data_IF_026425537479
#
_entry.id   IF_026425537479
#
_cell.length_a   1.000
_cell.length_b   1.000
_cell.length_c   1.000
_cell.angle_alpha   90.00
_cell.angle_beta   90.00
_cell.angle_gamma   90.00
#
_symmetry.space_group_name_H-M   'P 1'
#
loop_
_entity.id
_entity.type
_entity.pdbx_description
1 polymer ?
#
# COMPACT_ATOMS: atom_id res chain seq x y z
N UNK A 1 14.87 -24.09 -71.92
CA UNK A 1 13.90 -23.65 -71.25
C UNK A 1 14.03 -24.33 -69.77
N UNK A 2 14.58 -23.60 -68.71
CA UNK A 2 14.85 -23.75 -67.57
C UNK A 2 14.72 -22.80 -66.57
N UNK A 3 13.50 -22.69 -65.79
CA UNK A 3 13.24 -21.12 -65.42
C UNK A 3 13.93 -21.92 -63.46
N UNK A 4 14.57 -21.60 -62.86
CA UNK A 4 15.01 -22.02 -61.20
C UNK A 4 13.55 -20.77 -60.61
N UNK A 5 12.84 -21.32 -59.82
CA UNK A 5 12.01 -20.77 -58.87
C UNK A 5 12.76 -20.40 -57.64
N UNK A 6 13.17 -19.00 -57.47
CA UNK A 6 13.16 -18.45 -56.42
C UNK A 6 12.60 -18.50 -54.95
N UNK A 7 12.52 -19.14 -54.24
CA UNK A 7 11.61 -19.04 -53.16
C UNK A 7 11.87 -18.31 -52.02
N UNK A 8 11.44 -17.21 -52.03
CA UNK A 8 11.41 -15.78 -50.87
C UNK A 8 10.81 -16.30 -49.43
N UNK A 9 11.72 -16.77 -48.78
CA UNK A 9 11.22 -17.28 -47.40
C UNK A 9 10.96 -15.62 -46.02
N UNK A 10 10.13 -15.05 -46.02
CA UNK A 10 9.56 -14.23 -45.11
C UNK A 10 9.51 -15.03 -43.89
N UNK A 11 10.53 -14.60 -42.85
CA UNK A 11 10.62 -14.42 -41.77
C UNK A 11 10.02 -13.44 -40.84
N UNK A 12 8.36 -13.50 -40.41
CA UNK A 12 7.74 -12.68 -39.55
C UNK A 12 8.18 -12.91 -38.03
N UNK A 13 9.09 -11.39 -37.99
CA UNK A 13 9.63 -11.20 -36.90
C UNK A 13 7.99 -11.03 -36.23
N UNK A 14 7.58 -11.51 -35.10
CA UNK A 14 6.45 -10.95 -34.32
C UNK A 14 7.77 -10.33 -33.08
N UNK A 15 6.94 -8.71 -32.70
CA UNK A 15 7.99 -8.13 -31.90
C UNK A 15 6.32 -7.98 -31.04
N UNK A 16 6.05 -8.78 -29.41
CA UNK A 16 5.95 -8.94 -28.39
C UNK A 16 6.57 -7.50 -27.84
N UNK A 17 5.76 -6.65 -27.64
CA UNK A 17 6.03 -5.34 -26.78
C UNK A 17 5.06 -6.19 -25.36
N UNK A 18 5.84 -5.77 -24.76
CA UNK A 18 5.86 -6.25 -23.49
C UNK A 18 5.35 -4.78 -22.64
N UNK A 19 4.47 -4.93 -22.32
CA UNK A 19 3.77 -3.63 -21.99
C UNK A 19 4.64 -3.64 -20.38
N UNK A 20 5.45 -2.42 -20.11
CA UNK A 20 6.36 -2.24 -18.64
C UNK A 20 5.31 -2.36 -17.73
N UNK A 21 5.34 -2.77 -16.51
CA UNK A 21 4.15 -2.58 -15.40
C UNK A 21 4.92 -0.88 -14.82
N UNK A 22 3.21 -0.06 -14.85
CA UNK A 22 3.37 0.96 -14.11
C UNK A 22 3.91 1.27 -12.63
N UNK A 23 5.05 2.51 -12.84
CA UNK A 23 5.88 1.92 -11.51
C UNK A 23 4.75 3.19 -10.56
N UNK A 24 4.50 3.12 -9.28
CA UNK A 24 4.45 4.20 -7.95
C UNK A 24 5.72 4.38 -7.15
N UNK A 25 6.65 5.27 -7.30
CA UNK A 25 7.72 5.34 -6.40
C UNK A 25 7.24 6.14 -5.27
N UNK A 26 8.31 5.72 -4.03
CA UNK A 26 7.69 6.48 -3.02
C UNK A 26 7.58 7.87 -2.83
N UNK A 27 6.70 8.59 -2.28
CA UNK A 27 6.88 9.68 -2.02
C UNK A 27 6.24 10.45 -0.55
N UNK A 28 7.17 11.12 -0.37
CA UNK A 28 6.96 11.63 1.15
C UNK A 28 6.71 13.21 1.53
N UNK A 29 6.22 14.33 0.77
CA UNK A 29 5.72 15.78 1.20
C UNK A 29 5.48 15.99 2.67
N UNK A 30 5.51 14.76 3.51
CA UNK A 30 5.86 15.28 5.07
C UNK A 30 6.95 16.31 5.75
N UNK A 31 8.08 16.00 4.78
CA UNK A 31 9.00 16.77 5.65
C UNK A 31 9.50 18.13 4.92
N UNK A 32 7.87 18.86 3.79
CA UNK A 32 8.12 20.09 3.54
C UNK A 32 7.39 20.75 4.37
N UNK A 33 6.36 20.46 5.64
CA UNK A 33 6.68 21.29 6.68
C UNK A 33 6.64 20.58 7.72
N UNK A 34 7.81 21.73 8.30
CA UNK A 34 8.96 21.58 9.17
C UNK A 34 7.60 20.78 10.28
N UNK A 35 6.80 21.54 11.02
CA UNK A 35 6.07 21.81 12.27
C UNK A 35 5.24 19.60 11.99
N UNK A 36 4.84 19.29 10.60
CA UNK A 36 4.31 18.01 11.07
C UNK A 36 5.47 17.23 10.91
N UNK A 37 6.71 17.13 9.96
CA UNK A 37 7.96 16.27 10.27
C UNK A 37 8.43 16.54 11.66
N UNK A 38 8.28 17.55 12.55
CA UNK A 38 8.82 17.35 14.33
C UNK A 38 7.47 16.27 14.72
N UNK A 39 5.99 16.60 14.50
CA UNK A 39 4.99 15.57 14.69
C UNK A 39 4.79 14.38 14.86
N UNK A 40 5.24 14.13 13.26
CA UNK A 40 5.06 12.47 12.90
C UNK A 40 6.46 11.97 13.25
N UNK A 41 7.46 12.95 13.70
CA UNK A 41 8.78 12.06 14.16
C UNK A 41 8.28 11.32 15.48
N UNK A 42 8.33 12.15 16.32
CA UNK A 42 7.51 11.88 17.85
C UNK A 42 6.32 10.87 17.40
N UNK A 43 5.40 10.96 17.04
CA UNK A 43 4.36 9.83 16.39
C UNK A 43 5.39 8.61 16.36
N UNK A 44 6.37 8.35 15.17
CA UNK A 44 6.72 7.38 15.16
C UNK A 44 7.49 6.86 15.95
N UNK A 45 8.14 7.59 17.36
CA UNK A 45 8.88 7.09 18.43
C UNK A 45 8.32 6.71 19.30
N UNK A 46 7.10 7.29 19.21
CA UNK A 46 5.84 6.62 20.27
C UNK A 46 5.04 4.99 19.82
N UNK A 47 5.23 4.87 18.33
CA UNK A 47 4.54 3.46 17.81
C UNK A 47 5.70 2.96 18.09
N UNK A 48 6.82 3.17 18.03
CA UNK A 48 7.81 2.47 18.23
C UNK A 48 8.15 1.62 19.84
N UNK A 49 7.76 2.40 20.71
CA UNK A 49 7.65 2.23 22.09
C UNK A 49 6.20 1.67 22.93
N UNK A 50 5.30 1.68 21.47
CA UNK A 50 4.39 1.02 22.10
C UNK A 50 3.55 1.75 22.84
N UNK A 51 3.57 3.68 22.95
CA UNK A 51 3.20 4.17 23.82
C UNK A 51 1.70 5.00 23.72
N UNK A 52 0.95 4.31 24.35
CA UNK A 52 -0.48 4.33 23.87
C UNK A 52 -1.00 5.66 24.47
N UNK A 53 -0.49 5.96 25.72
CA UNK A 53 -1.18 7.41 26.49
C UNK A 53 -0.87 8.47 25.25
N UNK A 54 0.95 8.37 24.60
CA UNK A 54 0.87 9.84 23.81
C UNK A 54 0.18 9.22 22.75
N UNK A 55 -0.35 7.93 21.98
CA UNK A 55 -1.09 7.92 20.49
C UNK A 55 -2.25 8.59 21.24
N UNK A 56 -2.96 8.57 22.15
CA UNK A 56 -4.42 9.26 22.66
C UNK A 56 -4.45 10.64 22.27
N UNK A 57 -3.62 11.41 22.83
CA UNK A 57 -3.21 12.73 22.68
C UNK A 57 -3.27 13.42 20.92
N UNK A 58 -2.61 12.05 20.29
CA UNK A 58 -2.61 12.74 18.98
C UNK A 58 -4.40 12.73 17.93
N UNK A 59 -4.66 11.67 18.83
CA UNK A 59 -6.09 11.87 17.90
C UNK A 59 -7.09 12.77 17.70
N UNK A 60 -7.59 13.51 17.04
CA UNK A 60 -8.87 13.70 17.00
C UNK A 60 -10.04 13.16 17.95
N UNK A 61 -10.66 14.11 18.91
CA UNK A 61 -11.60 13.67 19.55
C UNK A 61 -13.05 12.78 18.72
N UNK A 62 -13.07 13.05 17.17
CA UNK A 62 -14.37 12.92 16.29
C UNK A 62 -13.36 11.90 15.32
N UNK A 63 -12.46 11.36 15.72
CA UNK A 63 -11.57 10.75 14.30
C UNK A 63 -12.48 9.75 13.53
N UNK A 64 -12.12 9.91 12.64
CA UNK A 64 -12.99 9.02 11.13
C UNK A 64 -12.27 7.51 11.33
N UNK A 65 -12.93 6.25 11.59
CA UNK A 65 -12.20 4.83 11.95
C UNK A 65 -13.29 3.92 10.27
N UNK A 66 -14.22 3.94 10.39
CA UNK A 66 -14.81 3.70 8.94
C UNK A 66 -15.64 4.62 8.31
N UNK A 67 -16.31 3.90 6.80
CA UNK A 67 -17.21 4.60 6.18
C UNK A 67 -18.67 4.74 7.09
N UNK A 68 -18.64 3.43 7.70
CA UNK A 68 -19.38 3.14 8.08
C UNK A 68 -20.25 3.43 9.49
N UNK A 69 -19.68 4.53 10.10
CA UNK A 69 -20.12 5.34 11.65
C UNK A 69 -19.51 5.07 12.54
N UNK A 70 -17.72 4.54 12.91
CA UNK A 70 -17.21 4.04 13.59
C UNK A 70 -16.44 5.49 13.50
N UNK A 71 -16.41 6.35 15.21
CA UNK A 71 -16.01 7.19 15.54
C UNK A 71 -15.24 7.48 16.60
N UNK A 72 -14.59 8.44 16.71
CA UNK A 72 -14.14 8.93 18.10
C UNK A 72 -12.85 7.98 18.56
N UNK A 73 -12.06 8.19 19.96
CA UNK A 73 -11.61 7.58 20.45
C UNK A 73 -12.04 6.40 21.07
N UNK A 74 -13.07 6.16 21.63
CA UNK A 74 -13.70 5.23 22.00
C UNK A 74 -13.95 4.10 21.17
N UNK A 75 -14.27 4.08 20.12
CA UNK A 75 -14.20 3.16 19.08
C UNK A 75 -12.61 2.98 18.48
N UNK A 76 -11.98 3.74 18.43
CA UNK A 76 -10.19 3.33 18.19
C UNK A 76 -9.98 2.04 19.49
N UNK A 77 -10.04 2.69 21.03
CA UNK A 77 -9.42 1.56 21.92
C UNK A 77 -10.47 0.37 21.31
N UNK A 78 -11.97 0.45 21.40
CA UNK A 78 -12.19 -1.23 21.00
C UNK A 78 -11.66 -1.90 19.85
N UNK A 79 -11.38 -0.96 18.72
CA UNK A 79 -10.63 -1.53 17.10
C UNK A 79 -9.49 -2.25 17.52
N UNK A 80 -8.45 -1.25 18.07
CA UNK A 80 -7.02 -1.19 17.92
C UNK A 80 -6.20 -2.26 18.89
N UNK A 81 -7.40 -2.05 20.54
CA UNK A 81 -6.93 -2.39 21.88
C UNK A 81 -5.23 -2.05 22.28
N UNK A 82 -5.19 -0.88 21.85
CA UNK A 82 -3.43 -0.44 21.93
C UNK A 82 -2.98 -1.02 23.23
N UNK A 83 -3.28 -1.27 24.43
CA UNK A 83 -3.07 -1.85 25.67
C UNK A 83 -2.48 -3.47 25.30
N UNK A 84 -3.14 -4.27 24.49
CA UNK A 84 -3.16 -5.41 24.33
C UNK A 84 -1.14 -5.64 23.54
N UNK A 85 -0.72 -6.68 24.29
CA UNK A 85 0.52 -6.69 23.81
C UNK A 85 0.67 -7.60 22.32
N UNK A 86 -0.44 -7.83 21.71
CA UNK A 86 -0.75 -8.62 20.36
C UNK A 86 -1.46 -7.61 19.52
N UNK A 87 -1.80 -6.26 20.45
CA UNK A 87 -2.62 -5.44 19.18
C UNK A 87 -1.57 -5.20 17.64
N UNK A 88 -2.62 -5.37 17.02
CA UNK A 88 -1.75 -5.13 15.43
C UNK A 88 -1.95 -3.62 14.83
N UNK A 89 -1.72 -2.74 16.23
CA UNK A 89 -2.79 -1.23 15.87
C UNK A 89 -0.46 -0.65 15.85
N UNK A 90 0.42 -1.31 16.04
CA UNK A 90 1.89 -0.74 16.45
C UNK A 90 2.31 -1.26 15.09
N UNK A 91 1.96 -2.72 14.43
CA UNK A 91 2.64 -3.00 13.05
C UNK A 91 1.99 -2.41 12.09
N UNK A 92 0.55 -1.75 12.14
CA UNK A 92 0.02 -0.81 11.43
C UNK A 92 0.28 0.43 10.76
N UNK A 93 0.43 1.04 12.42
CA UNK A 93 0.84 2.27 12.09
C UNK A 93 2.14 2.32 11.60
N UNK A 94 2.81 1.81 12.30
CA UNK A 94 4.54 1.62 11.62
C UNK A 94 4.64 2.06 10.34
N UNK A 95 3.75 0.69 9.80
CA UNK A 95 3.90 0.90 8.09
C UNK A 95 3.14 2.16 7.25
N UNK A 96 2.23 2.54 8.10
CA UNK A 96 1.41 3.59 7.29
C UNK A 96 2.82 4.80 7.00
N UNK A 97 2.97 4.76 8.38
CA UNK A 97 3.75 5.96 9.01
C UNK A 97 5.69 6.01 8.28
N UNK A 98 5.68 5.16 7.59
CA UNK A 98 7.30 4.74 7.36
C UNK A 98 7.30 4.94 5.56
N UNK A 99 5.79 4.80 5.37
CA UNK A 99 5.98 4.87 3.57
C UNK A 99 5.82 6.16 3.26
N UNK A 100 5.43 7.09 4.14
CA UNK A 100 5.30 8.39 3.41
C UNK A 100 3.77 8.70 3.19
N UNK A 101 3.95 10.05 2.52
CA UNK A 101 1.85 10.62 1.72
C UNK A 101 2.63 11.78 0.99
N UNK A 102 1.54 12.24 0.57
CA UNK A 102 1.35 13.48 0.19
C UNK A 102 0.19 14.36 1.13
N UNK A 103 0.21 15.63 0.71
CA UNK A 103 -0.48 16.99 1.34
C UNK A 103 -1.65 17.27 0.19
N UNK A 104 -3.00 17.00 0.65
CA UNK A 104 -4.04 16.72 -0.49
C UNK A 104 -5.31 17.54 -0.17
N UNK A 105 -6.15 18.37 -0.48
CA UNK A 105 -7.25 19.27 -0.44
C UNK A 105 -7.90 18.76 -0.13
N UNK A 106 -8.93 18.37 1.11
CA UNK A 106 -10.26 17.65 1.02
C UNK A 106 -11.18 18.63 2.08
N UNK A 107 -12.41 18.78 1.53
CA UNK A 107 -13.11 19.37 2.18
C UNK A 107 -12.63 20.83 2.77
N UNK A 108 -11.75 21.77 1.73
CA UNK A 108 -11.46 23.11 1.62
C UNK A 108 -10.20 22.51 2.61
N UNK A 109 -9.80 21.97 3.50
CA UNK A 109 -8.30 21.88 3.97
C UNK A 109 -7.65 20.86 3.50
N UNK A 110 -6.40 21.69 4.09
CA UNK A 110 -5.44 20.95 3.61
C UNK A 110 -5.01 19.47 4.72
N UNK A 111 -5.16 18.52 3.89
CA UNK A 111 -4.86 17.36 5.12
C UNK A 111 -3.79 16.34 4.39
N UNK A 112 -2.81 15.49 5.33
CA UNK A 112 -2.02 14.89 4.80
C UNK A 112 -2.24 13.63 5.11
N UNK A 113 -2.18 12.88 3.81
CA UNK A 113 -2.90 11.39 3.96
C UNK A 113 -1.41 10.35 3.73
N UNK A 114 -1.57 9.36 4.13
CA UNK A 114 -0.14 8.29 4.49
C UNK A 114 -1.16 6.98 4.00
N UNK A 115 -0.33 5.94 3.56
CA UNK A 115 0.46 5.95 3.19
C UNK A 115 0.85 6.63 1.23
N UNK A 116 1.78 6.75 1.10
CA UNK A 116 1.70 7.19 -0.53
C UNK A 116 1.36 6.57 -1.96
N UNK A 117 1.22 4.94 -0.86
CA UNK A 117 0.13 4.16 -1.93
C UNK A 117 -1.25 4.44 -1.56
N UNK A 118 -1.33 5.01 -1.39
CA UNK A 118 -3.16 5.59 -0.80
C UNK A 118 -2.78 7.19 -2.03
N UNK A 119 -2.26 8.01 -1.58
CA UNK A 119 -2.16 9.38 -1.68
C UNK A 119 -1.49 9.66 -3.15
N UNK A 120 -0.79 9.42 -3.27
CA UNK A 120 -0.55 9.17 -4.72
C UNK A 120 -0.87 7.87 -5.47
N UNK A 121 -1.34 6.95 -5.48
CA UNK A 121 -1.76 6.17 -6.20
C UNK A 121 -2.79 6.82 -7.43
N UNK A 122 -2.44 6.18 -8.45
CA UNK A 122 -3.24 6.75 -9.74
C UNK A 122 -4.67 6.29 -9.87
N UNK A 123 -5.08 7.52 -10.19
CA UNK A 123 -7.10 7.32 -10.47
C UNK A 123 -7.89 6.78 -11.27
N UNK A 124 -6.79 6.38 -12.53
CA UNK A 124 -7.04 5.76 -13.63
C UNK A 124 -6.53 3.73 -13.19
N UNK A 125 -6.14 3.67 -11.97
CA UNK A 125 -6.14 2.12 -11.99
C UNK A 125 -6.88 1.75 -10.97
N UNK A 126 -7.80 0.91 -11.02
CA UNK A 126 -8.81 0.02 -10.07
C UNK A 126 -7.68 -0.32 -9.00
N UNK A 127 -7.79 0.50 -7.41
CA UNK A 127 -7.29 0.23 -6.21
C UNK A 127 -8.09 -0.85 -5.61
N UNK A 128 -9.50 -1.65 -6.06
CA UNK A 128 -9.41 -2.96 -5.64
C UNK A 128 -9.27 -4.12 -6.72
N UNK A 129 -8.81 -3.84 -7.42
CA UNK A 129 -7.71 -4.77 -8.89
C UNK A 129 -5.81 -4.85 -8.27
N UNK A 130 -5.99 -3.99 -7.87
CA UNK A 130 -4.36 -3.33 -7.99
C UNK A 130 -3.80 -2.84 -6.72
N UNK A 131 -2.16 -3.38 -6.58
CA UNK A 131 -1.48 -3.18 -5.45
C UNK A 131 -0.08 -2.09 -5.47
N UNK A 132 0.54 -2.00 -4.96
CA UNK A 132 1.43 -1.37 -5.25
C UNK A 132 2.61 -2.34 -4.43
N UNK A 133 3.86 -3.04 -5.08
CA UNK A 133 4.95 -2.95 -4.73
C UNK A 133 5.97 -1.87 -4.03
N UNK A 134 5.88 -2.42 -2.39
CA UNK A 134 6.55 -0.94 -1.55
C UNK A 134 8.02 -1.21 -1.46
N UNK A 135 9.12 -1.94 -2.07
CA UNK A 135 10.13 -1.93 -2.28
C UNK A 135 11.35 -2.01 -3.72
N UNK A 136 12.47 -2.14 -3.78
CA UNK A 136 13.27 -2.12 -4.46
C UNK A 136 13.61 -3.68 -4.49
N UNK A 137 13.80 -4.34 -6.05
CA UNK A 137 14.44 -5.54 -5.74
C UNK A 137 13.67 -6.75 -5.24
N UNK A 138 12.57 -6.59 -5.64
CA UNK A 138 11.13 -7.90 -4.52
C UNK A 138 11.12 -8.61 -5.57
N UNK A 139 11.53 -9.78 -4.64
CA UNK A 139 11.06 -11.10 -5.97
C UNK A 139 9.90 -11.89 -6.04
N UNK A 140 9.32 -11.71 -7.43
CA UNK A 140 8.38 -12.41 -7.31
C UNK A 140 9.07 -13.99 -7.83
N UNK A 141 7.99 -14.84 -6.93
CA UNK A 141 8.11 -16.54 -7.15
C UNK A 141 7.16 -17.02 -7.59
N UNK A 142 7.33 -18.20 -7.62
CA UNK A 142 6.43 -19.42 -9.08
C UNK A 142 5.43 -19.96 -7.64
N UNK A 143 6.01 -20.10 -6.60
CA UNK A 143 5.11 -20.81 -5.76
C UNK A 143 5.54 -19.68 -4.42
N UNK A 144 4.29 -19.72 -3.36
CA UNK A 144 4.44 -18.83 -1.75
C UNK A 144 5.51 -19.61 -0.82
N UNK A 145 6.91 -19.45 -1.39
CA UNK A 145 7.73 -20.20 -0.85
C UNK A 145 8.78 -19.37 -1.11
N UNK A 146 9.73 -19.29 0.20
CA UNK A 146 11.32 -19.10 -0.32
C UNK A 146 12.54 -19.50 -0.71
N UNK A 147 12.09 -20.71 -1.11
CA UNK A 147 13.15 -21.51 -1.81
C UNK A 147 12.12 -21.50 -3.37
N UNK A 148 11.14 -20.83 -3.80
CA UNK A 148 10.65 -21.14 -5.05
C UNK A 148 11.13 -20.22 -6.22
N UNK A 149 11.53 -21.38 -7.36
CA UNK A 149 12.07 -20.07 -8.00
C UNK A 149 11.40 -18.79 -8.57
N UNK A 150 12.22 -17.54 -8.61
CA UNK A 150 12.31 -16.50 -9.04
C UNK A 150 11.46 -16.07 -10.41
N UNK A 151 10.49 -15.87 -10.28
CA UNK A 151 9.52 -15.51 -11.53
C UNK A 151 10.61 -14.19 -12.25
N UNK A 152 10.55 -13.38 -11.81
CA UNK A 152 11.30 -12.19 -11.89
C UNK A 152 11.30 -10.77 -10.97
N UNK A 153 11.89 -9.17 -10.83
CA UNK A 153 11.88 -9.08 -9.93
C UNK A 153 11.53 -7.75 -9.83
N UNK A 154 10.92 -7.07 -9.24
CA UNK A 154 9.90 -5.80 -9.47
C UNK A 154 10.50 -4.91 -8.38
N UNK A 155 10.08 -3.80 -8.43
CA UNK A 155 10.71 -2.35 -8.38
C UNK A 155 9.43 -1.09 -7.94
N UNK A 156 8.83 -0.99 -7.22
CA UNK A 156 8.11 -0.24 -7.32
C UNK A 156 6.77 -0.20 -8.13
N UNK A 157 6.32 -1.35 -8.88
CA UNK A 157 5.82 -1.68 -10.12
C UNK A 157 4.06 -1.77 -8.88
N UNK A 158 3.54 -1.50 -10.14
CA UNK A 158 1.99 -1.38 -9.36
C UNK A 158 1.05 -3.08 -10.23
N UNK A 159 0.83 -3.81 -9.43
CA UNK A 159 0.36 -5.40 -10.05
C UNK A 159 -1.19 -5.46 -9.68
N UNK A 160 -1.74 -6.06 -10.57
CA UNK A 160 -3.03 -6.88 -9.87
C UNK A 160 -2.78 -7.76 -8.81
N UNK A 161 -3.05 -7.69 -7.73
CA UNK A 161 -3.07 -8.24 -6.34
C UNK A 161 -4.30 -9.14 -6.08
N UNK A 162 -4.38 -10.50 -5.69
CA UNK A 162 -5.36 -11.33 -4.91
C UNK A 162 -5.36 -11.22 -3.23
N UNK A 163 -5.92 -10.06 -2.72
CA UNK A 163 -5.83 -10.37 -0.69
C UNK A 163 -6.36 -11.49 -0.46
N UNK A 164 -6.11 -12.66 0.25
CA UNK A 164 -7.15 -12.97 1.34
C UNK A 164 -8.24 -12.15 1.82
N UNK A 165 -9.86 -12.46 1.41
CA UNK A 165 -10.95 -12.33 2.28
C UNK A 165 -11.77 -12.79 3.38
N UNK A 166 -11.57 -12.01 4.66
CA UNK A 166 -12.33 -12.91 5.40
C UNK A 166 -13.30 -13.77 5.26
N UNK A 167 -14.36 -13.06 4.43
CA UNK A 167 -15.31 -13.87 4.10
C UNK A 167 -15.27 -14.78 3.00
N UNK A 168 -14.49 -15.06 2.00
CA UNK A 168 -13.88 -16.51 1.41
C UNK A 168 -12.58 -16.63 1.54
N UNK A 169 -12.29 -17.48 2.05
CA UNK A 169 -10.64 -18.01 2.25
C UNK A 169 -10.76 -19.04 0.57
N UNK A 170 -9.86 -17.92 -0.43
CA UNK A 170 -9.82 -18.85 -1.85
C UNK A 170 -8.92 -20.04 -1.22
N UNK A 171 -8.99 -20.66 -2.40
CA UNK A 171 -8.21 -21.76 -2.28
C UNK A 171 -6.68 -21.62 -2.67
N UNK A 172 -6.43 -20.21 -3.07
CA UNK A 172 -4.65 -19.92 -3.52
C UNK A 172 -4.18 -19.26 -2.42
N UNK A 173 -5.26 -19.01 -0.96
CA UNK A 173 -4.59 -17.78 -0.19
C UNK A 173 -3.29 -18.84 0.90
N UNK A 174 -2.37 -18.13 0.89
CA UNK A 174 -1.34 -18.80 1.90
C UNK A 174 -0.88 -17.42 2.93
N UNK A 175 -0.94 -17.75 3.92
CA UNK A 175 -0.36 -16.89 4.73
C UNK A 175 1.36 -16.52 4.59
N UNK A 176 1.10 -15.13 4.88
CA UNK A 176 2.33 -14.25 4.48
C UNK A 176 2.75 -13.95 2.74
N UNK A 177 1.97 -14.80 2.49
CA UNK A 177 2.38 -14.28 0.24
C UNK A 177 0.74 -13.98 -0.25
N UNK A 178 1.29 -12.86 -1.30
CA UNK A 178 0.22 -12.41 -1.92
C UNK A 178 0.48 -12.48 -3.38
N UNK A 179 -0.64 -13.25 -3.66
CA UNK A 179 -0.34 -13.82 -5.65
C UNK A 179 -0.60 -12.28 -6.26
N UNK A 180 0.02 -12.27 -7.19
CA UNK A 180 0.44 -11.40 -7.77
C UNK A 180 0.22 -11.58 -9.74
N UNK A 181 -0.48 -10.28 -10.63
CA UNK A 181 -0.70 -11.05 -12.00
C UNK A 181 0.12 -10.11 -13.05
N UNK A 182 1.49 -10.82 -13.06
CA UNK A 182 2.22 -9.61 -14.17
C UNK A 182 1.43 -8.79 -15.00
N UNK A 183 1.95 -7.71 -15.82
CA UNK A 183 1.57 -7.88 -17.29
C UNK A 183 1.48 -8.34 -18.68
N UNK A 184 2.13 -9.49 -18.29
CA UNK A 184 2.01 -10.65 -19.84
C UNK A 184 1.13 -11.60 -18.81
N UNK A 185 0.57 -11.74 -18.17
CA UNK A 185 -0.54 -12.51 -17.85
C UNK A 185 0.13 -13.86 -16.81
N UNK A 186 1.61 -13.43 -16.53
CA UNK A 186 2.12 -14.69 -15.79
C UNK A 186 1.78 -13.96 -14.18
N UNK A 187 1.20 -15.76 -13.73
CA UNK A 187 0.82 -15.57 -12.00
C UNK A 187 2.21 -15.77 -11.36
N UNK A 188 2.30 -15.21 -10.14
CA UNK A 188 3.86 -15.53 -9.16
C UNK A 188 2.91 -15.41 -7.64
N UNK A 189 3.95 -14.59 -7.13
CA UNK A 189 3.89 -14.87 -4.91
C UNK A 189 4.81 -14.14 -4.93
N UNK A 190 4.28 -12.53 -3.97
CA UNK A 190 5.37 -11.76 -3.38
C UNK A 190 4.59 -11.90 -1.93
N UNK A 191 5.71 -12.12 -0.80
CA UNK A 191 5.90 -11.90 0.48
C UNK A 191 4.94 -10.25 0.95
N UNK A 192 3.68 -10.80 1.49
CA UNK A 192 3.05 -9.66 1.91
C UNK A 192 3.39 -8.06 2.33
N UNK A 193 4.12 -8.31 2.84
CA UNK A 193 5.27 -7.52 3.58
C UNK A 193 5.50 -5.97 2.72
N UNK A 194 5.66 -6.73 1.18
CA UNK A 194 6.18 -5.61 0.00
C UNK A 194 5.35 -5.47 -0.68
N UNK A 195 3.53 -6.18 -0.61
CA UNK A 195 2.68 -5.28 -1.46
C UNK A 195 1.60 -4.73 -0.37
N UNK A 196 0.99 -3.40 -0.78
CA UNK A 196 -0.03 -2.63 -0.34
C UNK A 196 -0.91 -2.08 -1.17
N UNK A 197 -1.68 -2.79 -0.85
CA UNK A 197 -3.50 -2.11 -1.42
C UNK A 197 -3.42 -0.46 -0.93
N UNK A 198 -4.02 0.21 -1.91
CA UNK A 198 -4.62 1.61 -1.75
C UNK A 198 -5.39 1.23 -1.32
N UNK A 199 -6.30 0.31 -0.80
CA UNK A 199 -7.65 0.89 0.29
C UNK A 199 -7.46 0.10 1.76
N UNK A 200 -6.20 -0.50 1.90
CA UNK A 200 -5.83 -0.48 2.83
C UNK A 200 -5.56 0.15 3.88
N UNK A 201 -5.09 0.63 5.34
CA UNK A 201 -5.69 1.25 6.30
C UNK A 201 -4.62 2.85 5.85
N UNK A 202 -5.21 3.51 6.30
CA UNK A 202 -4.69 5.07 5.60
C UNK A 202 -4.83 6.23 6.75
N UNK A 203 -4.28 6.80 7.23
CA UNK A 203 -4.14 7.60 7.86
C UNK A 203 -4.17 9.50 7.32
N UNK A 204 -5.47 10.05 8.17
CA UNK A 204 -5.28 12.00 7.65
C UNK A 204 -4.88 12.49 8.41
N UNK A 205 -3.76 13.51 8.46
CA UNK A 205 -3.32 14.40 9.31
C UNK A 205 -3.65 15.95 8.83
N UNK A 206 -4.59 16.54 10.15
CA UNK A 206 -5.20 17.91 10.34
C UNK A 206 -4.48 19.14 11.16
N UNK A 207 -4.13 20.15 10.73
CA UNK A 207 -3.33 21.25 11.65
C UNK A 207 -4.59 21.78 12.13
N UNK A 208 -5.29 21.65 13.55
CA UNK A 208 -6.31 22.15 14.40
C UNK A 208 -5.89 23.24 15.48
N UNK A 209 -6.30 24.12 15.09
CA UNK A 209 -5.57 25.06 16.03
C UNK A 209 -4.26 24.67 16.68
N UNK A 210 -3.10 25.04 15.34
CA UNK A 210 -1.95 25.31 15.77
C UNK A 210 -1.25 23.43 15.96
N UNK A 211 -2.34 22.61 16.33
CA UNK A 211 -1.92 21.15 16.48
C UNK A 211 -2.11 20.00 15.67
N UNK A 212 -1.06 19.35 15.06
CA UNK A 212 -1.05 18.08 14.57
C UNK A 212 -1.86 17.26 14.80
N UNK A 213 -3.19 16.53 14.48
CA UNK A 213 -4.37 15.83 14.91
C UNK A 213 -4.13 14.63 13.97
N UNK A 214 -4.14 13.33 14.06
CA UNK A 214 -4.95 12.17 13.78
C UNK A 214 -6.22 11.92 13.29
N UNK A 215 -7.09 12.65 12.19
CA UNK A 215 -8.41 13.16 12.24
C UNK A 215 -8.73 11.76 10.91
N UNK A 216 -8.05 11.07 10.77
CA UNK A 216 -8.62 9.69 9.54
C UNK A 216 -7.97 8.51 10.42
N UNK A 217 -8.36 7.43 10.87
CA UNK A 217 -7.53 6.07 10.34
C UNK A 217 -8.91 5.28 10.12
N UNK A 218 -8.81 4.99 8.77
CA UNK A 218 -10.35 4.33 7.70
C UNK A 218 -9.04 3.18 7.18
N UNK A 219 -9.74 1.81 7.11
CA UNK A 219 -9.67 1.15 5.98
C UNK A 219 -10.44 0.78 4.99
N UNK A 220 -10.56 -0.09 3.58
CA UNK A 220 -11.61 -0.40 3.07
C UNK A 220 -11.75 1.07 2.50
N UNK A 221 -13.49 1.20 2.25
CA UNK A 221 -14.10 1.94 0.65
C UNK A 221 -15.07 2.19 1.75
#
# INVERSE_FOLDING_TARGET
MQGSITVLIIVELTFTTTAKARKLYPVDEGPRDVSFKVFRNKLIEAVKEHNTPFILTTLHPKIHLSFGGHFGVKDFLETWKPYSPDSALWNELSTILTLGGTFRTSGGKRVFWAPYTFSAFPDDVDAYEYASIVGANVKVRSQPSTTARIVTILSYDIVKATFPSSDNKRKDDTPGWVKVVLPDGTNGYVANRYVRSPIDHRLGFEKIRGKWLITAFIGGD
#
